data_IF_862527725677
#
_entry.id   IF_862527725677
#
_cell.length_a   1.000
_cell.length_b   1.000
_cell.length_c   1.000
_cell.angle_alpha   90.00
_cell.angle_beta   90.00
_cell.angle_gamma   90.00
#
_symmetry.space_group_name_H-M   'P 1'
#
loop_
_entity.id
_entity.type
_entity.pdbx_description
1 polymer ?
#
# COMPACT_ATOMS: atom_id res chain seq x y z
N UNK A 1 7.53 11.65 1.83
CA UNK A 1 7.27 11.90 2.87
C UNK A 1 7.30 12.83 3.69
N UNK A 2 6.47 12.73 4.80
CA UNK A 2 6.83 14.15 5.61
C UNK A 2 7.69 14.07 6.40
N UNK A 3 8.85 12.59 6.81
CA UNK A 3 9.84 12.83 8.16
C UNK A 3 10.58 12.62 6.86
N UNK A 4 11.88 13.40 7.75
CA UNK A 4 13.48 13.49 7.33
C UNK A 4 14.51 12.50 7.69
N UNK A 5 14.05 11.08 8.27
CA UNK A 5 14.76 10.53 8.77
C UNK A 5 15.57 9.39 7.78
N UNK A 6 15.57 9.57 6.90
CA UNK A 6 16.07 8.13 5.66
C UNK A 6 14.89 7.26 5.22
N UNK A 7 14.33 7.38 6.07
CA UNK A 7 13.21 5.59 5.65
C UNK A 7 12.87 5.60 3.68
N UNK A 8 12.57 6.48 3.71
CA UNK A 8 12.12 6.55 1.81
C UNK A 8 13.41 6.38 1.18
N UNK A 9 14.61 6.53 1.83
CA UNK A 9 16.06 6.86 0.58
C UNK A 9 16.04 4.65 1.62
N UNK A 10 15.75 4.17 2.50
CA UNK A 10 16.24 2.60 2.90
C UNK A 10 14.80 2.10 1.77
N UNK A 11 13.77 2.58 1.54
CA UNK A 11 12.91 2.28 0.62
C UNK A 11 13.63 1.83 -0.33
N UNK A 12 14.00 2.96 -0.79
CA UNK A 12 14.20 2.99 -2.19
C UNK A 12 15.61 2.07 -2.66
N UNK A 13 16.42 2.18 -1.42
CA UNK A 13 17.99 1.56 -2.14
C UNK A 13 17.94 -0.22 -1.74
N UNK A 14 17.21 -0.79 -0.72
CA UNK A 14 17.30 -1.95 -0.56
C UNK A 14 15.78 -2.26 -0.72
N UNK A 15 14.59 -2.16 -0.24
CA UNK A 15 13.35 -2.80 -0.47
C UNK A 15 13.07 -3.07 -1.80
N UNK A 16 12.98 -1.58 -2.24
CA UNK A 16 12.65 -1.87 -4.34
C UNK A 16 13.54 -2.75 -4.96
N UNK A 17 14.54 -2.46 -4.28
CA UNK A 17 15.81 -3.08 -5.28
C UNK A 17 15.90 -4.94 -5.10
N UNK A 18 15.50 -4.82 -4.29
CA UNK A 18 15.19 -6.42 -3.73
C UNK A 18 14.79 -7.67 -4.52
N UNK A 19 15.74 -8.27 -4.64
CA UNK A 19 15.67 -9.73 -5.99
C UNK A 19 14.10 -10.56 -5.34
N UNK A 20 13.63 -10.35 -3.39
CA UNK A 20 12.85 -11.09 -3.01
C UNK A 20 12.62 -10.38 -1.67
N UNK A 21 11.25 -9.98 -1.06
CA UNK A 21 11.68 -9.62 0.35
C UNK A 21 10.65 -10.69 0.96
N UNK A 22 11.15 -11.39 2.51
CA UNK A 22 10.86 -11.78 3.39
C UNK A 22 10.47 -10.99 4.48
N UNK A 23 9.09 -11.30 5.10
CA UNK A 23 8.79 -10.32 6.10
C UNK A 23 8.90 -11.41 7.25
N UNK A 24 9.22 -10.76 8.47
CA UNK A 24 9.07 -11.56 9.75
C UNK A 24 8.64 -11.22 10.47
N UNK A 25 7.82 -11.49 11.72
CA UNK A 25 6.91 -10.79 12.81
C UNK A 25 5.82 -12.05 13.30
N UNK A 26 6.09 -11.38 14.84
CA UNK A 26 4.37 -12.29 15.45
C UNK A 26 3.52 -11.58 15.44
N UNK A 27 2.15 -12.78 15.49
CA UNK A 27 1.06 -12.30 15.09
C UNK A 27 0.87 -11.81 16.86
N UNK A 28 0.13 -11.01 16.95
CA UNK A 28 -0.08 -10.08 18.06
C UNK A 28 -1.62 -9.80 18.20
N UNK A 29 -2.56 -9.80 19.01
CA UNK A 29 -4.23 -9.67 18.87
C UNK A 29 -4.91 -9.91 17.81
N UNK A 30 -4.54 -11.42 17.20
CA UNK A 30 -4.93 -11.98 16.12
C UNK A 30 -4.79 -10.68 14.64
N UNK A 31 -3.79 -10.12 14.96
CA UNK A 31 -3.15 -9.76 13.75
C UNK A 31 -1.29 -9.30 13.65
N UNK A 32 -1.67 -8.40 12.71
CA UNK A 32 0.44 -7.64 12.55
C UNK A 32 0.72 -7.40 14.03
N UNK A 33 2.03 -7.40 13.75
CA UNK A 33 2.99 -6.52 14.69
C UNK A 33 3.02 -5.05 14.82
N UNK A 34 2.85 -4.22 16.18
CA UNK A 34 2.78 -2.86 15.88
C UNK A 34 3.83 -2.19 15.05
N UNK A 35 5.05 -2.92 14.74
CA UNK A 35 6.31 -2.39 14.81
C UNK A 35 6.37 -2.94 12.67
N UNK A 36 5.42 -3.99 12.52
CA UNK A 36 5.55 -4.45 11.09
C UNK A 36 4.52 -3.18 9.82
N UNK A 37 3.29 -2.77 11.54
CA UNK A 37 2.62 -2.07 10.85
C UNK A 37 2.63 -0.33 10.60
N UNK A 38 3.37 -0.34 11.64
CA UNK A 38 4.64 0.94 11.66
C UNK A 38 5.48 1.12 9.90
N UNK A 39 5.76 0.28 9.78
CA UNK A 39 6.60 0.01 8.61
C UNK A 39 5.87 0.20 7.51
N UNK A 40 4.69 -0.45 7.00
CA UNK A 40 3.54 -0.71 6.42
C UNK A 40 3.15 0.21 6.19
N UNK A 41 2.64 1.67 7.11
CA UNK A 41 1.62 2.63 7.03
C UNK A 41 2.81 3.56 6.35
N UNK A 42 4.25 3.43 6.86
CA UNK A 42 4.96 4.58 5.97
C UNK A 42 5.50 4.24 5.07
N UNK A 43 5.68 3.06 4.20
CA UNK A 43 5.11 2.83 2.71
C UNK A 43 4.39 3.33 2.05
N UNK A 44 3.22 4.00 2.64
CA UNK A 44 2.48 4.88 2.01
C UNK A 44 2.87 5.80 1.37
N UNK A 45 3.74 6.31 1.69
CA UNK A 45 4.82 7.57 0.89
C UNK A 45 4.66 7.07 -0.91
N UNK A 46 5.39 5.83 -1.16
CA UNK A 46 4.98 4.92 -2.13
C UNK A 46 3.74 4.29 -2.34
N UNK A 47 3.07 4.58 -1.68
CA UNK A 47 1.78 3.08 -1.75
C UNK A 47 1.29 3.64 -3.04
N UNK A 48 0.86 4.74 -3.70
CA UNK A 48 0.31 4.87 -4.59
C UNK A 48 0.64 4.29 -6.06
N UNK A 49 1.69 3.76 -6.17
CA UNK A 49 2.81 2.75 -7.28
C UNK A 49 3.13 1.47 -6.79
N UNK A 50 2.61 0.56 -7.52
CA UNK A 50 3.00 -1.21 -7.65
C UNK A 50 4.64 -0.77 -8.05
N UNK A 51 5.52 -0.35 -6.80
CA UNK A 51 6.91 -0.09 -7.45
C UNK A 51 7.55 -1.22 -6.82
N UNK A 52 7.43 -2.29 -6.57
CA UNK A 52 7.49 -4.03 -6.22
C UNK A 52 6.95 -4.79 -7.28
N UNK A 53 6.03 -4.57 -8.06
CA UNK A 53 5.84 -5.45 -8.57
C UNK A 53 6.20 -6.13 -9.47
N UNK A 54 5.69 -7.82 -9.18
CA UNK A 54 6.39 -9.02 -9.39
C UNK A 54 7.90 -9.45 -8.81
N UNK A 55 7.90 -8.58 -7.74
CA UNK A 55 8.93 -9.31 -6.54
C UNK A 55 8.32 -10.18 -5.61
N UNK A 56 9.22 -11.53 -5.41
CA UNK A 56 8.64 -12.21 -4.47
C UNK A 56 8.60 -12.09 -3.77
N UNK A 57 7.47 -12.84 -2.70
CA UNK A 57 6.97 -12.31 -1.27
C UNK A 57 7.28 -13.32 -0.22
N UNK A 58 7.42 -13.68 0.98
CA UNK A 58 7.07 -14.47 1.93
C UNK A 58 6.69 -13.73 2.95
N UNK A 59 6.31 -14.77 4.07
CA UNK A 59 6.02 -14.30 5.62
C UNK A 59 6.75 -15.56 6.63
N UNK A 60 7.49 -15.08 7.08
CA UNK A 60 7.38 -15.69 8.54
C UNK A 60 7.13 -15.46 9.74
N UNK A 61 5.86 -16.02 10.28
CA UNK A 61 5.42 -15.61 11.25
C UNK A 61 4.79 -16.58 12.36
N UNK A 62 5.51 -15.65 13.90
CA UNK A 62 5.11 -16.56 14.83
C UNK A 62 4.00 -16.40 15.74
N UNK A 63 3.09 -18.00 15.37
CA UNK A 63 1.71 -17.62 16.51
C UNK A 63 0.93 -18.89 15.22
N UNK A 64 0.01 -18.56 15.81
CA UNK A 64 -1.53 -19.60 14.94
C UNK A 64 -2.07 -18.65 14.37
N UNK A 65 -1.04 -18.77 12.70
CA UNK A 65 -1.74 -18.53 12.00
C UNK A 65 -3.15 -18.54 10.95
N UNK A 66 -2.88 -19.84 11.03
CA UNK A 66 -4.15 -20.67 10.68
C UNK A 66 -5.30 -20.41 11.14
N UNK A 67 -6.03 -20.00 12.12
CA UNK A 67 -7.02 -19.57 12.70
C UNK A 67 -7.23 -17.70 12.41
N UNK A 68 -6.78 -17.15 12.10
CA UNK A 68 -6.47 -15.73 11.99
C UNK A 68 -6.64 -15.40 10.08
N UNK A 69 -8.11 -15.94 10.10
CA UNK A 69 -8.87 -15.55 9.01
C UNK A 69 -8.66 -14.17 8.39
N UNK A 70 -8.46 -12.68 9.20
CA UNK A 70 -8.53 -11.75 9.12
C UNK A 70 -7.11 -11.06 8.57
N UNK A 71 -5.94 -11.83 9.43
CA UNK A 71 -4.61 -11.50 8.84
C UNK A 71 -4.16 -12.22 7.38
N UNK A 72 -4.77 -13.48 7.36
CA UNK A 72 -4.65 -14.35 5.99
C UNK A 72 -5.06 -12.88 5.04
N UNK A 73 -6.19 -12.79 5.13
CA UNK A 73 -6.75 -11.84 4.12
C UNK A 73 -5.72 -10.30 3.89
N UNK A 74 -5.61 -10.29 4.66
CA UNK A 74 -4.61 -8.70 5.12
C UNK A 74 -3.13 -9.40 4.55
N UNK A 75 -2.57 -10.08 4.60
CA UNK A 75 -1.13 -10.57 4.06
C UNK A 75 -1.51 -10.83 2.53
N UNK A 76 -2.47 -11.78 2.07
CA UNK A 76 -3.09 -11.73 0.80
C UNK A 76 -3.51 -10.45 0.18
N UNK A 77 -4.33 -9.83 0.27
CA UNK A 77 -4.77 -8.73 -0.12
C UNK A 77 -3.36 -7.71 -0.17
N UNK A 78 -2.81 -7.41 0.37
CA UNK A 78 -1.47 -6.46 0.55
C UNK A 78 -0.55 -7.10 -0.62
N UNK A 79 0.01 -8.43 -0.34
CA UNK A 79 1.04 -8.80 -1.73
C UNK A 79 -0.13 -8.71 -3.29
N UNK A 80 -1.30 -8.79 -3.46
CA UNK A 80 -2.12 -8.85 -4.57
C UNK A 80 -2.27 -6.99 -5.16
N UNK A 81 -2.28 -6.15 -4.21
CA UNK A 81 -2.41 -4.98 -4.44
C UNK A 81 -1.12 -4.22 -4.73
N UNK A 82 -0.12 -4.85 -4.05
CA UNK A 82 1.30 -4.38 -4.70
C UNK A 82 1.49 -4.82 -6.11
N UNK A 83 0.76 -6.04 -6.16
CA UNK A 83 1.31 -6.81 -7.43
C UNK A 83 2.73 -7.93 -7.32
N UNK A 84 2.90 -8.35 -6.00
CA UNK A 84 3.63 -9.30 -5.66
C UNK A 84 3.52 -10.76 -5.82
N UNK A 85 4.00 -11.26 -5.95
CA UNK A 85 4.24 -13.05 -6.19
C UNK A 85 4.66 -13.37 -4.34
N UNK A 86 3.09 -13.55 -4.11
CA UNK A 86 3.25 -14.55 -2.64
C UNK A 86 3.79 -16.22 -3.07
N UNK A 87 4.94 -16.38 -2.49
CA UNK A 87 5.22 -17.44 -2.08
C UNK A 87 5.36 -18.52 -1.30
N UNK A 88 4.49 -17.99 -0.10
CA UNK A 88 3.93 -18.08 1.20
C UNK A 88 4.13 -17.92 2.35
N UNK A 89 3.56 -18.66 3.35
CA UNK A 89 3.24 -18.03 4.47
C UNK A 89 4.03 -18.78 5.65
N UNK A 90 5.18 -19.13 6.28
CA UNK A 90 5.62 -20.23 7.20
C UNK A 90 5.50 -19.61 8.57
N UNK A 91 4.89 -20.80 9.61
CA UNK A 91 4.70 -20.67 11.09
C UNK A 91 5.55 -21.54 12.25
N UNK A 92 5.62 -20.89 13.38
CA UNK A 92 6.95 -22.03 14.16
C UNK A 92 5.72 -23.23 14.46
N UNK A 93 4.50 -23.45 13.82
CA UNK A 93 3.90 -24.63 14.69
C UNK A 93 4.08 -25.85 14.57
N UNK A 94 3.90 -26.18 13.43
CA UNK A 94 3.86 -27.87 12.86
C UNK A 94 4.81 -27.44 11.65
N UNK A 95 6.17 -28.79 12.03
CA UNK A 95 6.96 -29.28 10.67
C UNK A 95 8.11 -27.63 10.12
N UNK A 96 8.17 -26.64 10.92
CA UNK A 96 8.53 -25.61 11.14
C UNK A 96 9.57 -25.41 9.98
N UNK A 97 10.87 -26.64 10.08
CA UNK A 97 12.13 -26.52 9.31
C UNK A 97 11.82 -27.35 8.36
N UNK A 98 10.90 -28.41 7.81
CA UNK A 98 10.20 -28.56 6.45
C UNK A 98 9.78 -28.05 5.81
N UNK A 99 8.90 -26.70 6.22
CA UNK A 99 7.95 -25.99 5.55
C UNK A 99 9.28 -24.54 5.18
N UNK A 100 9.83 -24.39 5.63
CA UNK A 100 11.29 -23.36 5.76
C UNK A 100 11.71 -23.23 4.63
N UNK A 101 12.31 -25.03 4.36
CA UNK A 101 13.05 -25.36 3.70
C UNK A 101 12.28 -25.53 1.89
N UNK A 102 10.85 -25.69 2.20
CA UNK A 102 9.57 -25.85 0.70
C UNK A 102 9.45 -24.06 0.45
N UNK A 103 9.29 -23.00 1.53
CA UNK A 103 9.56 -21.82 1.48
C UNK A 103 10.77 -21.39 0.64
N UNK A 104 11.83 -21.55 0.96
CA UNK A 104 12.94 -21.69 0.55
C UNK A 104 13.20 -22.03 -1.14
N UNK A 105 12.64 -22.69 -1.11
CA UNK A 105 12.91 -23.26 -2.73
C UNK A 105 11.51 -22.90 -3.33
N UNK A 106 10.48 -22.45 -3.19
CA UNK A 106 9.75 -21.82 -3.93
C UNK A 106 9.92 -20.66 -4.20
N UNK A 107 10.78 -19.54 -3.28
CA UNK A 107 11.53 -18.24 -3.56
C UNK A 107 12.65 -18.36 -4.23
N UNK A 108 13.35 -18.93 -4.58
CA UNK A 108 14.28 -18.90 -5.37
C UNK A 108 13.78 -19.53 -6.95
N UNK A 109 12.94 -20.27 -6.54
CA UNK A 109 11.99 -20.78 -8.00
C UNK A 109 11.30 -19.71 -8.63
N UNK A 110 10.59 -18.75 -7.93
CA UNK A 110 9.57 -17.39 -8.29
C UNK A 110 10.93 -16.66 -8.85
N UNK A 111 12.21 -16.23 -7.87
CA UNK A 111 12.85 -15.14 -8.59
C UNK A 111 13.60 -16.11 -9.94
N UNK A 112 14.28 -17.20 -10.02
CA UNK A 112 15.07 -17.73 -11.02
C UNK A 112 13.53 -17.80 -12.25
N UNK A 113 12.29 -17.67 -12.69
CA UNK A 113 11.47 -18.16 -13.15
C UNK A 113 10.90 -16.52 -13.41
N UNK A 114 11.20 -15.74 -12.94
CA UNK A 114 10.38 -14.38 -12.46
C UNK A 114 8.74 -14.25 -12.83
N UNK A 115 8.46 -15.48 -11.84
CA UNK A 115 6.86 -15.91 -11.63
C UNK A 115 5.84 -14.67 -11.12
N UNK A 116 4.65 -14.69 -12.08
CA UNK A 116 3.63 -13.77 -11.65
C UNK A 116 2.51 -14.54 -11.77
N UNK A 117 1.56 -13.94 -11.03
CA UNK A 117 0.10 -14.43 -11.13
C UNK A 117 -0.87 -13.30 -11.59
N UNK A 118 -1.74 -13.72 -12.32
CA UNK A 118 -3.21 -12.93 -12.62
C UNK A 118 -3.26 -12.20 -11.46
N UNK A 119 -3.85 -11.10 -11.64
CA UNK A 119 -4.26 -10.51 -10.48
C UNK A 119 -5.87 -11.52 -10.06
N UNK A 120 -6.28 -11.40 -8.73
CA UNK A 120 -7.29 -11.83 -8.34
C UNK A 120 -7.77 -10.41 -8.31
N UNK A 121 -9.37 -10.91 -7.38
CA UNK A 121 -10.48 -9.87 -7.05
C UNK A 121 -9.60 -8.33 -5.86
N UNK A 122 -8.83 -8.77 -4.99
CA UNK A 122 -7.62 -7.61 -4.11
C UNK A 122 -7.04 -6.88 -5.64
N UNK A 123 -6.08 -7.53 -5.88
CA UNK A 123 -4.96 -6.99 -7.04
C UNK A 123 -6.03 -6.07 -7.83
N UNK A 124 -7.43 -6.62 -9.05
CA UNK A 124 -7.77 -5.48 -9.48
C UNK A 124 -8.45 -4.65 -8.41
N UNK A 125 -9.21 -4.64 -7.69
CA UNK A 125 -9.76 -3.76 -6.58
C UNK A 125 -9.21 -2.72 -6.88
N UNK A 126 -7.87 -2.99 -5.87
CA UNK A 126 -6.95 -1.98 -5.46
C UNK A 126 -5.94 -1.20 -6.45
N UNK A 127 -5.93 -2.00 -7.64
CA UNK A 127 -5.29 -1.59 -8.74
C UNK A 127 -5.87 -0.15 -9.18
N UNK A 128 -7.11 -1.06 -9.25
CA UNK A 128 -8.35 0.29 -10.05
C UNK A 128 -8.75 1.30 -9.24
N UNK A 129 -8.66 1.08 -7.97
CA UNK A 129 -9.10 2.51 -6.73
C UNK A 129 -7.87 3.49 -6.92
N UNK A 130 -6.27 3.06 -7.26
CA UNK A 130 -5.28 3.73 -7.35
C UNK A 130 -5.34 4.27 -8.57
N UNK A 131 -5.10 3.59 -9.15
CA UNK A 131 -5.12 4.25 -10.86
C UNK A 131 -6.41 5.34 -11.10
N UNK A 132 -7.59 5.08 -10.21
CA UNK A 132 -8.32 5.93 -11.07
C UNK A 132 -8.50 7.18 -10.20
N UNK A 133 -8.36 7.27 -8.71
CA UNK A 133 -7.43 8.58 -8.42
C UNK A 133 -6.32 8.78 -8.56
N UNK A 134 -5.17 8.32 -9.04
CA UNK A 134 -4.02 9.14 -9.87
C UNK A 134 -4.76 9.63 -10.63
N UNK A 135 -5.44 9.34 -11.53
CA UNK A 135 -5.86 9.84 -12.85
C UNK A 135 -6.57 10.89 -12.70
N UNK A 136 -7.74 10.68 -11.85
CA UNK A 136 -8.43 11.93 -11.25
C UNK A 136 -7.64 13.10 -10.81
N UNK A 137 -6.77 12.69 -9.67
CA UNK A 137 -5.62 13.62 -9.40
C UNK A 137 -4.03 14.00 -9.91
N UNK A 138 -4.21 13.79 -10.94
CA UNK A 138 -2.93 14.03 -11.88
C UNK A 138 -1.99 15.30 -12.21
N UNK A 139 -2.72 16.44 -11.59
CA UNK A 139 -2.07 17.65 -11.34
C UNK A 139 -1.54 17.95 -9.62
N UNK A 140 -2.15 17.46 -8.98
CA UNK A 140 -1.61 16.98 -7.68
C UNK A 140 -0.01 16.04 -7.30
N UNK A 141 -0.48 14.93 -8.07
CA UNK A 141 0.32 13.33 -7.68
C UNK A 141 0.92 13.08 -9.11
N UNK A 142 2.18 14.05 -9.65
CA UNK A 142 2.47 14.24 -10.60
C UNK A 142 3.49 12.87 -10.81
N UNK A 143 4.50 12.70 -10.40
CA UNK A 143 5.08 11.55 -9.91
C UNK A 143 4.67 10.08 -10.69
N UNK A 144 3.04 9.98 -9.26
CA UNK A 144 2.50 8.83 -9.20
C UNK A 144 1.77 8.74 -10.58
N UNK A 145 1.35 9.74 -11.37
CA UNK A 145 0.56 9.61 -12.77
C UNK A 145 1.60 9.62 -13.97
N UNK A 146 2.97 10.55 -13.72
CA UNK A 146 3.95 9.72 -14.29
C UNK A 146 4.49 8.52 -14.44
N UNK A 147 4.42 7.79 -13.32
CA UNK A 147 4.52 5.96 -12.98
C UNK A 147 3.26 5.36 -13.86
N UNK A 148 2.15 5.42 -13.48
CA UNK A 148 1.00 5.19 -14.43
C UNK A 148 0.69 5.05 -15.75
N UNK A 149 1.19 6.26 -16.46
CA UNK A 149 1.64 6.69 -17.34
C UNK A 149 2.41 5.61 -18.52
N UNK A 150 4.00 5.35 -17.42
CA UNK A 150 5.09 4.72 -18.39
C UNK A 150 4.38 3.21 -18.45
N UNK A 151 3.87 2.59 -17.29
CA UNK A 151 3.49 1.53 -17.47
C UNK A 151 2.04 0.90 -18.26
N UNK A 152 2.04 2.14 -18.77
CA UNK A 152 0.34 1.61 -19.88
C UNK A 152 -1.28 1.23 -19.42
N UNK A 153 -1.30 2.12 -17.73
CA UNK A 153 -1.79 1.44 -16.85
C UNK A 153 -3.52 2.34 -17.06
N UNK A 154 -3.38 3.67 -17.85
CA UNK A 154 -4.87 4.48 -18.18
C UNK A 154 -5.34 3.81 -19.56
N UNK A 155 -5.45 2.68 -19.60
CA UNK A 155 -6.05 1.64 -21.41
C UNK A 155 -7.22 1.62 -21.44
N UNK A 156 -8.28 2.35 -20.34
CA UNK A 156 -9.30 2.35 -20.03
C UNK A 156 -10.09 3.80 -20.38
N UNK A 157 -11.87 4.03 -20.70
CA UNK A 157 -12.45 4.94 -20.83
C UNK A 157 -11.95 6.02 -19.82
N UNK A 158 -12.19 7.35 -19.62
CA UNK A 158 -12.08 8.24 -18.60
C UNK A 158 -13.32 8.86 -18.98
N UNK A 159 -14.03 9.14 -18.08
CA UNK A 159 -15.23 9.95 -18.01
C UNK A 159 -15.44 11.45 -17.45
N UNK A 160 -14.50 11.73 -16.54
CA UNK A 160 -14.73 13.02 -15.64
C UNK A 160 -13.60 13.74 -16.20
N UNK A 161 -14.10 14.21 -17.19
CA UNK A 161 -13.03 15.02 -18.02
C UNK A 161 -13.14 16.67 -17.36
N UNK A 162 -14.09 17.30 -17.05
CA UNK A 162 -14.50 18.36 -16.23
C UNK A 162 -13.62 18.40 -14.68
N UNK A 163 -13.78 17.29 -14.50
CA UNK A 163 -13.21 17.38 -13.10
C UNK A 163 -11.42 17.27 -13.14
N UNK A 164 -11.36 16.12 -14.37
CA UNK A 164 -10.08 16.33 -14.52
C UNK A 164 -9.33 17.70 -14.86
N UNK A 165 -10.23 18.69 -15.43
CA UNK A 165 -9.35 20.02 -15.56
C UNK A 165 -9.13 20.82 -14.32
N UNK A 166 -10.57 20.66 -13.41
CA UNK A 166 -10.05 21.49 -12.49
C UNK A 166 -9.32 20.85 -11.29
N UNK A 167 -8.79 19.40 -11.36
CA UNK A 167 -7.48 19.27 -10.43
C UNK A 167 -6.40 19.72 -11.02
N UNK A 168 -6.44 19.64 -12.37
CA UNK A 168 -5.18 20.07 -13.32
C UNK A 168 -5.02 21.49 -12.55
N UNK A 169 -5.60 22.60 -12.84
CA UNK A 169 -5.37 23.97 -12.25
C UNK A 169 -5.03 24.29 -10.99
N UNK A 170 -6.09 23.11 -10.03
CA UNK A 170 -5.34 22.74 -8.39
C UNK A 170 -4.09 22.38 -8.54
N UNK A 171 -3.77 21.62 -9.02
CA UNK A 171 -2.28 21.14 -8.99
C UNK A 171 -1.12 22.07 -9.13
N UNK A 172 -1.55 22.93 -10.22
CA UNK A 172 -0.70 24.13 -10.68
C UNK A 172 -0.35 25.18 -9.48
N UNK A 173 -1.26 25.66 -9.18
CA UNK A 173 -1.42 26.91 -7.89
C UNK A 173 -0.77 26.26 -7.02
N UNK A 174 -0.94 24.80 -6.30
CA UNK A 174 -0.22 24.13 -5.76
C UNK A 174 1.17 24.11 -5.90
N UNK A 175 1.81 23.81 -6.84
CA UNK A 175 2.80 23.80 -7.41
C UNK A 175 3.88 25.05 -7.19
N UNK A 176 3.13 26.23 -7.00
CA UNK A 176 3.87 27.50 -6.54
C UNK A 176 4.15 27.30 -4.93
N UNK A 177 5.59 27.36 -5.07
CA UNK A 177 6.51 27.62 -3.62
C UNK A 177 5.72 27.74 -2.26
N UNK A 178 5.18 29.05 -2.52
CA UNK A 178 4.80 30.30 -1.26
C UNK A 178 3.49 29.33 -1.52
N UNK A 179 2.56 29.03 -1.79
CA UNK A 179 1.08 28.13 -2.12
C UNK A 179 1.39 27.03 -0.85
N UNK A 180 2.66 25.79 -1.70
CA UNK A 180 3.17 24.42 -1.02
C UNK A 180 3.75 24.88 0.42
N UNK A 181 4.65 26.06 0.42
CA UNK A 181 4.39 25.97 2.10
C UNK A 181 3.41 26.05 2.79
N UNK A 182 2.45 27.13 2.53
CA UNK A 182 1.81 27.46 3.36
C UNK A 182 0.44 26.09 3.70
N UNK A 183 0.44 25.20 2.48
CA UNK A 183 -0.77 23.72 2.49
C UNK A 183 -0.15 22.67 2.99
N UNK A 184 1.04 22.18 3.22
CA UNK A 184 1.92 21.65 3.20
C UNK A 184 1.64 21.01 4.80
N UNK A 185 1.99 21.79 5.88
CA UNK A 185 1.37 21.72 7.40
C UNK A 185 0.26 20.98 7.88
N UNK A 186 -0.89 21.83 6.69
CA UNK A 186 -1.83 21.66 7.06
C UNK A 186 -2.49 20.47 5.88
N UNK A 187 -2.23 19.77 5.53
CA UNK A 187 -2.62 18.88 4.36
C UNK A 187 -3.05 17.32 5.04
N UNK A 188 -2.55 17.19 6.77
CA UNK A 188 -3.35 16.27 7.75
C UNK A 188 -4.50 16.17 7.86
N UNK A 189 -4.68 18.06 8.37
CA UNK A 189 -6.23 18.18 8.93
C UNK A 189 -7.06 18.03 7.90
N UNK A 190 -6.57 18.81 6.28
CA UNK A 190 -8.00 18.67 5.23
C UNK A 190 -7.89 17.14 4.67
N UNK A 191 -7.24 16.32 5.39
CA UNK A 191 -7.33 14.89 5.06
C UNK A 191 -8.38 14.32 5.84
N UNK A 192 -8.14 14.89 7.14
CA UNK A 192 -9.35 14.02 8.22
C UNK A 192 -10.52 15.25 8.71
N UNK A 193 -10.51 16.39 8.14
CA UNK A 193 -11.57 16.77 7.89
C UNK A 193 -13.21 16.47 7.91
N UNK A 194 -13.11 15.61 6.57
CA UNK A 194 -14.42 14.82 6.69
C UNK A 194 -14.81 14.04 7.70
N UNK A 195 -14.00 13.65 8.61
CA UNK A 195 -14.37 12.37 9.48
C UNK A 195 -14.52 13.06 10.94
N UNK A 196 -13.96 14.01 11.02
CA UNK A 196 -14.01 15.19 12.25
C UNK A 196 -15.86 15.67 12.57
N UNK A 197 -16.34 15.51 10.72
CA UNK A 197 -17.76 16.42 10.76
C UNK A 197 -18.46 15.10 11.32
N UNK A 198 -18.17 13.22 11.03
CA UNK A 198 -18.90 12.35 10.89
C UNK A 198 -18.45 12.20 12.68
N UNK A 199 -17.58 12.53 13.60
CA UNK A 199 -17.28 12.31 15.31
C UNK A 199 -17.97 13.56 15.52
N UNK A 200 -17.88 14.55 15.20
CA UNK A 200 -18.48 15.57 16.17
C UNK A 200 -20.17 15.55 15.95
N UNK A 201 -20.85 15.34 14.97
CA UNK A 201 -22.28 14.54 15.03
C UNK A 201 -22.68 13.45 15.26
N UNK A 202 -22.02 12.43 15.55
CA UNK A 202 -22.01 11.38 16.49
C UNK A 202 -21.93 11.51 17.73
N UNK A 203 -21.17 12.48 18.34
CA UNK A 203 -21.18 13.17 19.61
C UNK A 203 -22.09 13.77 20.42
N UNK A 204 -22.77 14.42 19.35
CA UNK A 204 -24.11 15.22 19.44
C UNK A 204 -25.16 14.21 19.67
N UNK A 205 -25.31 13.39 18.92
CA UNK A 205 -26.10 12.19 19.08
C UNK A 205 -26.28 11.82 20.23
N UNK A 206 -25.05 11.05 21.05
CA UNK A 206 -24.67 10.64 21.96
C UNK A 206 -25.25 11.22 23.10
N UNK A 207 -25.29 12.92 23.17
CA UNK A 207 -25.47 13.71 24.63
C UNK A 207 -27.29 13.77 24.00
N UNK A 208 -27.82 13.51 23.10
CA UNK A 208 -29.07 13.72 22.67
C UNK A 208 -29.72 12.24 23.60
N UNK A 209 -29.44 11.85 23.59
CA UNK A 209 -30.02 9.96 23.97
C UNK A 209 -29.72 10.10 26.12
N UNK A 210 -28.93 10.90 26.50
CA UNK A 210 -28.91 11.17 27.75
C UNK A 210 -29.88 11.85 28.51
#
# INVERSE_FOLDING_TARGET
CIYSDGFDQFLRSEIQTADAIVYAFPIVNHYTYSVFKCYDDRQFCNGHRTVTRGTPVAYLLQGNYRYEANLQMVLEGRSEVGGNYLCGVVTDEENTAANLQTLAKNLVFAMEHHLRRPANFYGVGGSKIFRDLIYLMQGMMKADHAFYRAHGAYDFPQKQKGRLLQMKLVGTLLAIPSVQKKIKPKMADYMVAPYKKVIAQAQKEQKTER
#
